data_IF_326815646300
#
_entry.id   IF_326815646300
#
_cell.length_a   1.000
_cell.length_b   1.000
_cell.length_c   1.000
_cell.angle_alpha   90.00
_cell.angle_beta   90.00
_cell.angle_gamma   90.00
#
_symmetry.space_group_name_H-M   'P 1'
#
loop_
_entity.id
_entity.type
_entity.pdbx_description
1 polymer ?
#
# COMPACT_ATOMS: atom_id res chain seq x y z
N UNK A 1 -22.63 35.99 11.18
CA UNK A 1 -23.09 34.68 10.66
C UNK A 1 -23.26 34.10 11.96
N UNK A 2 -24.67 33.35 12.12
CA UNK A 2 -24.79 33.24 13.38
C UNK A 2 -24.39 31.71 14.12
N UNK A 3 -24.07 31.03 14.85
CA UNK A 3 -23.14 29.98 15.40
C UNK A 3 -24.18 28.90 15.09
N UNK A 4 -25.29 28.72 14.73
CA UNK A 4 -25.97 28.15 15.06
C UNK A 4 -27.13 27.90 13.07
N UNK A 5 -26.26 27.78 12.77
CA UNK A 5 -26.64 27.99 11.11
C UNK A 5 -26.65 26.62 10.49
N UNK A 6 -28.18 25.91 10.54
CA UNK A 6 -28.52 24.59 9.94
C UNK A 6 -27.39 24.28 8.59
N UNK A 7 -26.31 23.36 8.61
CA UNK A 7 -25.84 23.44 7.41
C UNK A 7 -26.10 21.79 6.75
N UNK A 8 -26.45 21.88 5.45
CA UNK A 8 -27.22 20.56 4.76
C UNK A 8 -25.95 19.96 4.16
N UNK A 9 -25.61 18.60 3.69
CA UNK A 9 -24.96 18.19 2.53
C UNK A 9 -24.88 18.61 1.23
N UNK A 10 -24.34 19.01 0.42
CA UNK A 10 -24.63 19.81 -0.78
C UNK A 10 -24.42 18.30 -1.98
N UNK A 11 -24.28 16.85 -1.66
CA UNK A 11 -24.12 15.54 -1.85
C UNK A 11 -25.44 14.89 -2.07
N UNK A 12 -25.96 14.65 -0.71
CA UNK A 12 -27.19 13.74 0.15
C UNK A 12 -28.03 15.06 0.47
N UNK A 13 -28.23 15.77 0.71
CA UNK A 13 -29.06 17.25 1.31
C UNK A 13 -29.48 16.36 2.41
N UNK A 14 -28.52 15.71 3.74
CA UNK A 14 -28.71 15.43 5.01
C UNK A 14 -28.60 16.66 5.68
N UNK A 15 -29.09 16.55 6.85
CA UNK A 15 -28.51 17.69 7.76
C UNK A 15 -27.42 17.38 8.24
N UNK A 16 -26.25 17.99 8.17
CA UNK A 16 -25.30 18.10 9.08
C UNK A 16 -25.27 18.59 10.69
N UNK A 17 -24.54 17.73 11.37
CA UNK A 17 -24.75 18.03 13.25
C UNK A 17 -23.64 18.91 13.39
N UNK A 18 -22.92 19.38 14.77
CA UNK A 18 -22.32 20.03 14.71
C UNK A 18 -21.13 20.23 14.60
N UNK A 19 -20.66 18.71 14.67
CA UNK A 19 -19.06 18.31 14.40
C UNK A 19 -18.86 17.14 13.01
N UNK A 20 -20.28 17.52 12.62
CA UNK A 20 -19.91 16.62 11.38
C UNK A 20 -19.82 17.04 9.91
N UNK A 21 -19.70 18.34 9.92
CA UNK A 21 -19.42 18.90 8.58
C UNK A 21 -17.73 18.49 8.11
N UNK A 22 -17.58 18.20 6.97
CA UNK A 22 -16.51 17.88 6.35
C UNK A 22 -16.55 19.32 5.25
N UNK A 23 -15.73 19.97 5.48
CA UNK A 23 -15.58 21.06 4.46
C UNK A 23 -15.30 20.54 3.27
N UNK A 24 -15.57 21.34 1.60
CA UNK A 24 -15.44 21.41 0.54
C UNK A 24 -14.40 22.80 0.43
N UNK A 25 -14.41 22.91 -1.09
CA UNK A 25 -13.50 24.36 -1.68
C UNK A 25 -15.32 25.16 -1.74
N UNK A 26 -16.47 24.46 -2.16
CA UNK A 26 -17.73 25.33 -2.91
C UNK A 26 -18.93 25.00 -1.63
N UNK A 27 -18.21 23.65 -0.93
CA UNK A 27 -19.42 23.12 -0.46
C UNK A 27 -19.34 22.88 1.35
N UNK A 28 -20.63 21.85 1.87
CA UNK A 28 -20.11 21.40 2.65
C UNK A 28 -20.80 19.64 2.35
N UNK A 29 -19.92 19.18 3.44
CA UNK A 29 -19.92 17.20 3.40
C UNK A 29 -20.62 16.65 4.60
N UNK A 30 -21.14 15.64 4.54
CA UNK A 30 -21.65 14.94 5.97
C UNK A 30 -20.76 14.07 5.86
N UNK A 31 -20.73 13.47 7.20
CA UNK A 31 -19.74 12.13 7.51
C UNK A 31 -19.81 11.13 6.53
N UNK A 32 -21.44 10.66 6.30
CA UNK A 32 -21.45 9.55 5.55
C UNK A 32 -21.14 9.37 4.07
N UNK A 33 -21.11 10.50 3.72
CA UNK A 33 -20.66 10.63 2.07
C UNK A 33 -19.31 10.93 2.27
N UNK A 34 -18.67 11.85 3.58
CA UNK A 34 -17.03 11.52 3.43
C UNK A 34 -16.52 9.91 3.12
N UNK A 35 -16.71 9.31 3.98
CA UNK A 35 -17.03 7.67 4.59
C UNK A 35 -16.98 7.08 3.08
N UNK A 36 -17.66 7.13 2.11
CA UNK A 36 -17.65 6.50 1.29
C UNK A 36 -16.57 6.93 0.18
N UNK A 37 -15.98 7.87 0.44
CA UNK A 37 -15.13 8.17 -0.21
C UNK A 37 -13.49 7.17 -0.16
N UNK A 38 -12.46 6.96 -1.27
CA UNK A 38 -11.79 6.63 -1.15
C UNK A 38 -10.64 6.80 0.14
N UNK A 39 -10.31 5.91 0.34
CA UNK A 39 -9.57 6.11 2.17
C UNK A 39 -7.62 6.87 1.54
N UNK A 40 -7.46 6.95 0.19
CA UNK A 40 -6.15 7.11 -0.19
C UNK A 40 -6.08 8.60 -0.43
N UNK A 41 -7.99 9.04 -0.83
CA UNK A 41 -8.26 10.52 -1.83
C UNK A 41 -8.33 11.52 -0.14
N UNK A 42 -6.73 12.45 -0.36
CA UNK A 42 -6.77 13.26 0.43
C UNK A 42 -7.19 14.58 0.40
N UNK A 43 -7.64 15.11 -0.92
CA UNK A 43 -7.53 16.64 -1.56
C UNK A 43 -8.83 16.68 -0.96
N UNK A 44 -9.90 16.17 -0.59
CA UNK A 44 -11.28 16.71 -0.05
C UNK A 44 -11.59 18.03 0.11
N UNK A 45 -10.33 18.71 0.68
CA UNK A 45 -10.93 19.79 1.03
C UNK A 45 -10.84 21.01 -0.29
N UNK A 46 -10.06 20.96 -0.86
CA UNK A 46 -9.46 21.76 -2.52
C UNK A 46 -10.43 21.03 -3.21
N UNK A 47 -11.26 20.42 -3.08
CA UNK A 47 -12.27 20.12 -3.77
C UNK A 47 -13.33 20.00 -4.06
N UNK A 48 -14.19 20.45 -5.03
CA UNK A 48 -15.71 20.57 -5.59
C UNK A 48 -16.62 19.41 -5.14
N UNK A 49 -18.08 20.22 -5.15
CA UNK A 49 -19.32 19.76 -4.87
C UNK A 49 -19.26 18.00 -5.90
N UNK A 50 -18.74 19.12 -6.91
CA UNK A 50 -18.98 17.92 -8.24
C UNK A 50 -17.92 17.08 -8.46
N UNK A 51 -16.56 17.56 -8.30
CA UNK A 51 -15.77 16.10 -8.14
C UNK A 51 -15.89 15.28 -7.10
N UNK A 52 -16.33 15.48 -6.10
CA UNK A 52 -16.91 15.10 -4.73
C UNK A 52 -17.93 13.50 -5.01
N UNK A 53 -19.08 14.36 -6.00
CA UNK A 53 -19.87 13.22 -7.11
C UNK A 53 -19.31 12.35 -7.97
N UNK A 54 -18.34 13.23 -8.73
CA UNK A 54 -17.72 12.30 -9.19
C UNK A 54 -17.21 10.78 -8.86
N UNK A 55 -16.42 11.61 -7.73
CA UNK A 55 -15.76 10.49 -7.56
C UNK A 55 -16.65 9.39 -6.38
N UNK A 56 -18.02 9.69 -5.60
CA UNK A 56 -18.81 8.86 -5.58
C UNK A 56 -19.34 7.55 -6.74
N UNK A 57 -19.69 8.43 -7.50
CA UNK A 57 -19.80 7.62 -9.03
C UNK A 57 -19.02 6.54 -8.75
N UNK A 58 -17.52 6.87 -9.13
CA UNK A 58 -16.75 6.02 -9.47
C UNK A 58 -16.57 4.47 -8.31
N UNK A 59 -16.80 5.21 -6.95
CA UNK A 59 -16.64 4.49 -6.28
C UNK A 59 -17.96 3.60 -6.15
N UNK A 60 -19.17 4.02 -6.96
CA UNK A 60 -19.71 2.79 -6.99
C UNK A 60 -19.84 1.91 -7.93
N UNK A 61 -19.10 2.41 -9.37
CA UNK A 61 -18.68 1.48 -10.43
C UNK A 61 -17.83 0.66 -9.61
N UNK A 62 -16.73 0.94 -8.99
CA UNK A 62 -15.63 -0.11 -8.01
C UNK A 62 -16.44 -1.00 -7.24
N UNK A 63 -17.51 -0.99 -6.59
CA UNK A 63 -18.39 -2.20 -6.20
C UNK A 63 -18.36 -2.96 -7.17
N UNK A 64 -18.76 -3.00 -8.64
CA UNK A 64 -19.26 -4.01 -9.24
C UNK A 64 -17.92 -4.80 -9.71
N UNK A 65 -17.05 -3.76 -10.22
CA UNK A 65 -15.79 -4.52 -10.69
C UNK A 65 -15.04 -5.41 -9.53
N UNK A 66 -15.53 -5.10 -8.46
CA UNK A 66 -14.90 -6.25 -7.54
C UNK A 66 -15.51 -7.46 -7.39
N UNK A 67 -17.16 -7.47 -7.82
CA UNK A 67 -17.56 -8.89 -7.83
C UNK A 67 -16.54 -9.98 -8.52
N UNK A 68 -16.02 -9.90 -9.57
CA UNK A 68 -14.88 -11.00 -10.20
C UNK A 68 -13.66 -10.48 -9.95
N UNK A 69 -13.06 -9.47 -8.59
CA UNK A 69 -12.20 -9.75 -7.91
C UNK A 69 -11.70 -11.36 -7.59
N UNK A 70 -10.47 -11.61 -7.96
CA UNK A 70 -10.49 -13.39 -7.23
C UNK A 70 -8.70 -13.26 -7.03
N UNK A 71 -8.72 -12.84 -5.72
CA UNK A 71 -6.83 -12.73 -5.38
C UNK A 71 -6.51 -14.09 -5.14
N UNK A 72 -5.50 -14.34 -5.28
CA UNK A 72 -4.71 -15.85 -5.16
C UNK A 72 -3.14 -15.52 -4.68
N UNK A 73 -2.97 -14.39 -4.71
CA UNK A 73 -1.67 -13.60 -3.50
C UNK A 73 -2.15 -12.86 -2.59
N UNK A 74 -1.69 -12.60 -1.21
CA UNK A 74 -1.82 -11.41 -0.24
C UNK A 74 -0.05 -11.36 0.48
N UNK A 75 -0.60 -10.30 0.63
CA UNK A 75 1.17 -9.45 1.31
C UNK A 75 0.36 -9.25 2.61
N UNK A 76 0.32 -9.29 3.82
CA UNK A 76 0.15 -8.89 5.21
C UNK A 76 1.14 -7.86 5.68
N UNK A 77 0.80 -7.05 6.38
CA UNK A 77 1.64 -5.68 6.84
C UNK A 77 0.24 -4.70 7.53
N UNK A 78 0.61 -3.09 7.66
CA UNK A 78 -0.09 -2.03 7.96
C UNK A 78 -1.67 -2.15 7.50
N UNK A 79 -0.87 -2.20 5.93
CA UNK A 79 -2.56 -2.75 5.75
C UNK A 79 -2.07 -3.96 4.52
N UNK A 80 -3.02 -5.29 4.38
CA UNK A 80 -3.41 -6.02 3.63
C UNK A 80 -3.46 -5.52 1.81
N UNK A 81 -2.46 -6.21 1.26
CA UNK A 81 -2.12 -6.32 -0.39
C UNK A 81 -2.91 -7.29 -0.67
N UNK A 82 -4.05 -7.77 -1.61
CA UNK A 82 -4.80 -8.66 -2.28
C UNK A 82 -4.46 -8.28 -3.66
N UNK A 83 -3.91 -9.46 -4.04
CA UNK A 83 -3.96 -9.18 -5.99
C UNK A 83 -4.48 -10.66 -6.76
N UNK A 84 -4.64 -10.43 -7.47
CA UNK A 84 -5.55 -10.86 -8.54
C UNK A 84 -4.49 -10.97 -9.74
N UNK A 85 -3.82 -11.58 -9.87
CA UNK A 85 -2.36 -11.43 -11.32
C UNK A 85 -3.07 -11.91 -12.14
N UNK A 86 -3.78 -13.04 -12.19
CA UNK A 86 -4.46 -13.20 -13.47
C UNK A 86 -5.36 -12.37 -14.47
N UNK A 87 -6.03 -11.28 -13.59
CA UNK A 87 -6.29 -10.30 -14.18
C UNK A 87 -5.66 -8.46 -14.12
N UNK A 88 -4.50 -9.15 -13.72
CA UNK A 88 -3.96 -7.98 -13.44
C UNK A 88 -4.19 -6.78 -12.90
N UNK A 89 -4.95 -6.79 -11.43
CA UNK A 89 -5.63 -6.01 -10.53
C UNK A 89 -5.07 -6.71 -9.06
N UNK A 90 -5.16 -5.22 -8.31
CA UNK A 90 -5.08 -5.88 -6.60
C UNK A 90 -5.64 -4.70 -6.02
N UNK A 91 -5.97 -4.67 -4.68
CA UNK A 91 -6.72 -4.06 -3.48
C UNK A 91 -5.76 -3.97 -2.25
N UNK A 92 -5.27 -2.80 -1.70
CA UNK A 92 -4.83 -2.00 -0.46
C UNK A 92 -5.87 -2.16 0.18
N UNK A 93 -6.16 -2.97 1.31
CA UNK A 93 -6.99 -2.10 2.56
C UNK A 93 -6.57 -2.29 4.14
N UNK A 94 -7.16 -2.37 4.94
CA UNK A 94 -6.91 -2.31 6.52
C UNK A 94 -8.18 -3.42 6.95
N UNK A 95 -8.89 -3.49 5.92
CA UNK A 95 -10.33 -4.95 6.13
C UNK A 95 -9.68 -6.32 6.30
N UNK A 96 -10.00 -6.62 6.91
CA UNK A 96 -9.76 -8.40 6.65
C UNK A 96 -10.66 -9.24 5.67
N UNK A 97 -11.77 -8.87 6.43
CA UNK A 97 -13.02 -9.41 4.83
C UNK A 97 -13.22 -7.85 4.34
N UNK A 98 -12.35 -7.83 3.03
CA UNK A 98 -12.17 -7.26 2.30
C UNK A 98 -14.03 -6.92 1.26
N UNK A 99 -14.43 -7.99 1.09
CA UNK A 99 -15.82 -8.00 0.47
C UNK A 99 -16.49 -7.11 1.60
N UNK A 100 -17.02 -7.25 2.77
CA UNK A 100 -17.65 -6.08 3.27
C UNK A 100 -17.50 -4.63 3.11
N UNK A 101 -15.95 -3.99 2.49
CA UNK A 101 -15.71 -2.93 2.21
C UNK A 101 -16.12 -2.45 1.07
N UNK A 102 -15.73 -1.79 0.36
CA UNK A 102 -15.28 -1.12 -0.84
C UNK A 102 -13.81 -0.50 -1.23
N UNK A 103 -13.25 -1.46 -1.16
CA UNK A 103 -11.27 -1.21 -1.02
C UNK A 103 -11.25 -0.61 -2.60
N UNK A 104 -10.71 0.35 -3.09
CA UNK A 104 -10.21 0.55 -4.62
C UNK A 104 -9.45 -0.83 -5.19
N UNK A 105 -10.03 -0.84 -6.19
CA UNK A 105 -9.45 -1.84 -7.49
C UNK A 105 -8.52 -1.39 -8.18
N UNK A 106 -7.57 -1.34 -8.62
CA UNK A 106 -6.33 -1.06 -8.96
C UNK A 106 -5.68 -1.80 -9.98
N UNK A 107 -5.40 -1.95 -11.32
CA UNK A 107 -4.79 -2.45 -11.97
C UNK A 107 -3.79 -2.22 -12.37
N UNK A 108 -2.24 -3.23 -12.76
CA UNK A 108 -1.29 -2.87 -13.03
C UNK A 108 -1.12 -2.33 -13.63
N UNK A 109 -2.00 -2.25 -14.66
CA UNK A 109 -1.57 -0.52 -15.85
C UNK A 109 -1.96 0.71 -15.21
N UNK A 110 -2.64 0.87 -14.28
CA UNK A 110 -2.25 2.11 -13.21
C UNK A 110 -1.20 2.43 -12.16
N UNK A 111 -0.25 0.91 -12.09
CA UNK A 111 1.40 1.42 -11.30
C UNK A 111 2.08 1.63 -12.42
N UNK A 112 2.65 3.37 -11.78
CA UNK A 112 3.57 3.67 -12.28
C UNK A 112 5.01 3.53 -12.20
N UNK A 113 5.19 3.40 -10.42
CA UNK A 113 6.19 3.05 -9.85
C UNK A 113 5.98 2.35 -8.61
N UNK A 114 7.38 1.56 -7.95
CA UNK A 114 6.96 1.18 -6.51
C UNK A 114 8.28 1.10 -6.00
N UNK A 115 8.37 1.84 -4.90
CA UNK A 115 9.23 2.61 -4.15
C UNK A 115 9.66 1.70 -2.81
N UNK A 116 10.84 0.76 -2.45
CA UNK A 116 10.77 0.48 -1.32
C UNK A 116 11.99 1.26 -0.45
N UNK A 117 11.59 1.41 0.79
CA UNK A 117 12.19 1.26 1.60
C UNK A 117 12.85 1.01 2.90
N UNK A 118 13.78 0.88 3.53
CA UNK A 118 14.02 0.16 5.00
C UNK A 118 14.49 1.40 5.58
N UNK A 119 14.01 1.68 6.58
CA UNK A 119 14.23 2.40 8.02
C UNK A 119 14.84 1.77 8.85
N UNK A 120 16.28 2.26 9.20
CA UNK A 120 16.23 1.72 10.41
C UNK A 120 15.48 2.77 11.38
N UNK A 121 15.62 2.37 12.97
CA UNK A 121 15.15 2.90 14.10
C UNK A 121 16.29 2.65 14.77
N UNK A 122 16.87 3.61 15.44
CA UNK A 122 17.74 2.87 17.18
C UNK A 122 17.62 4.01 18.09
N UNK A 123 17.55 3.08 19.20
CA UNK A 123 17.17 4.15 20.20
C UNK A 123 18.04 3.53 21.65
N UNK A 124 18.37 4.54 22.39
CA UNK A 124 19.04 4.22 23.28
C UNK A 124 18.74 3.59 24.37
N UNK A 125 19.21 2.72 24.85
CA UNK A 125 19.21 1.92 26.39
C UNK A 125 19.59 2.53 27.38
N UNK A 126 18.74 2.92 28.51
CA UNK A 126 19.22 3.74 29.45
C UNK A 126 18.92 2.59 30.38
N UNK A 127 20.31 2.93 31.54
CA UNK A 127 20.47 1.37 32.85
C UNK A 127 19.89 2.12 33.90
N UNK A 128 19.70 1.69 35.00
CA UNK A 128 19.15 1.62 36.28
C UNK A 128 20.68 2.00 37.29
N UNK A 129 20.82 3.03 37.78
CA UNK A 129 22.10 3.65 39.06
C UNK A 129 21.33 2.87 39.97
N UNK A 130 22.22 3.44 40.92
CA UNK A 130 21.96 2.81 42.43
C UNK A 130 20.74 3.54 43.19
N UNK A 131 20.07 4.57 42.56
CA UNK A 131 19.10 5.53 43.45
C UNK A 131 17.64 4.94 42.76
N UNK A 132 18.08 3.99 41.48
CA UNK A 132 16.53 3.81 40.17
C UNK A 132 16.46 4.70 39.52
N UNK A 133 17.64 5.69 38.98
CA UNK A 133 17.22 7.17 38.67
C UNK A 133 17.77 6.07 36.80
N UNK A 134 17.18 6.57 35.90
CA UNK A 134 17.67 6.00 34.86
C UNK A 134 18.86 7.22 34.11
N UNK A 135 19.97 6.55 33.83
CA UNK A 135 21.02 7.30 32.77
C UNK A 135 21.58 6.32 31.68
N UNK A 136 22.39 6.89 30.66
CA UNK A 136 22.72 6.35 29.79
C UNK A 136 23.86 5.26 30.01
N UNK A 137 23.91 3.78 29.83
CA UNK A 137 24.73 3.01 29.99
C UNK A 137 25.99 3.19 29.64
N UNK A 138 27.01 2.80 30.23
CA UNK A 138 28.80 2.43 29.86
C UNK A 138 29.57 1.08 29.92
N UNK A 139 29.39 1.03 28.40
CA UNK A 139 29.25 1.60 27.13
C UNK A 139 27.83 1.77 26.80
N UNK A 140 27.57 2.88 26.21
CA UNK A 140 26.07 3.16 25.67
C UNK A 140 25.34 1.70 24.67
N UNK A 141 24.78 1.18 24.88
CA UNK A 141 23.98 0.05 24.27
C UNK A 141 22.78 1.11 23.39
N UNK A 142 22.35 0.54 22.71
CA UNK A 142 21.25 0.74 21.57
C UNK A 142 20.18 -0.71 21.09
N UNK A 143 18.96 -0.09 21.41
CA UNK A 143 18.20 -1.48 20.58
C UNK A 143 17.83 -1.12 19.12
N UNK A 144 17.67 -1.61 17.99
CA UNK A 144 17.41 -1.26 16.63
C UNK A 144 16.18 -1.70 16.24
N UNK A 145 15.59 -1.50 15.41
CA UNK A 145 14.42 -2.19 14.57
C UNK A 145 14.26 -1.42 12.99
N UNK A 146 13.41 -2.29 12.35
CA UNK A 146 13.92 -2.18 10.97
C UNK A 146 12.25 -2.29 9.88
N UNK A 147 11.66 -0.64 9.56
CA UNK A 147 10.48 -0.45 8.96
C UNK A 147 10.73 -1.17 7.40
N UNK A 148 10.01 -1.83 6.83
CA UNK A 148 10.14 -2.38 5.73
C UNK A 148 8.90 -1.19 5.03
N UNK A 149 9.68 -0.34 4.44
CA UNK A 149 7.88 0.79 3.66
C UNK A 149 8.34 0.61 2.37
N UNK A 150 6.85 0.68 1.68
CA UNK A 150 6.64 0.33 0.14
C UNK A 150 5.59 1.47 0.05
N UNK A 151 5.53 2.42 -1.27
CA UNK A 151 5.03 3.39 -1.58
C UNK A 151 4.60 2.90 -2.79
N UNK A 152 3.35 2.82 -3.71
CA UNK A 152 2.67 2.56 -4.75
C UNK A 152 2.13 3.52 -5.52
N UNK A 153 3.06 4.44 -6.54
CA UNK A 153 2.99 5.24 -7.62
C UNK A 153 2.15 4.91 -8.33
N UNK A 154 0.99 5.29 -8.44
CA UNK A 154 -0.28 4.72 -9.73
C UNK A 154 -0.64 6.23 -10.02
N UNK A 155 -1.21 6.07 -11.14
CA UNK A 155 -2.30 6.71 -11.93
C UNK A 155 -3.74 6.73 -11.67
N UNK A 156 -4.37 7.18 -10.95
CA UNK A 156 -5.78 7.62 -10.52
C UNK A 156 -6.64 8.79 -10.97
N UNK A 157 -7.71 9.31 -10.99
CA UNK A 157 -8.07 10.32 -10.80
C UNK A 157 -7.92 10.91 -9.02
N UNK A 158 -7.70 9.75 -8.57
CA UNK A 158 -8.46 10.38 -7.23
C UNK A 158 -7.80 10.44 -6.02
N UNK A 159 -6.25 9.97 -6.17
CA UNK A 159 -4.81 9.55 -5.81
C UNK A 159 -3.90 8.94 -6.38
N UNK A 160 -3.07 9.78 -5.92
CA UNK A 160 -1.39 9.11 -6.78
C UNK A 160 -0.44 8.30 -6.08
N UNK A 161 -0.60 7.79 -5.01
CA UNK A 161 0.28 6.89 -3.92
C UNK A 161 -0.52 6.13 -2.95
N UNK A 162 -0.12 5.39 -2.64
CA UNK A 162 -0.42 3.82 -1.64
C UNK A 162 0.56 3.74 -0.87
N UNK A 163 0.77 4.20 0.19
CA UNK A 163 1.69 3.87 1.08
C UNK A 163 1.37 2.72 2.35
N UNK A 164 2.27 1.97 2.47
CA UNK A 164 2.12 0.65 3.69
C UNK A 164 3.59 0.27 4.18
N UNK A 165 3.49 -0.53 5.05
CA UNK A 165 4.18 -0.89 5.56
C UNK A 165 4.62 -2.76 6.08
N UNK A 166 5.01 -3.32 5.43
CA UNK A 166 4.96 -4.69 5.93
C UNK A 166 5.33 -5.44 6.98
N UNK A 167 6.51 -4.34 7.64
CA UNK A 167 7.28 -5.16 8.86
C UNK A 167 5.70 -4.75 10.30
N UNK A 168 4.65 -4.04 10.18
CA UNK A 168 4.01 -3.13 10.89
C UNK A 168 3.69 -4.61 11.90
N UNK A 169 3.91 -4.78 13.59
CA UNK A 169 3.69 -5.40 14.45
C UNK A 169 4.56 -6.10 14.98
N UNK A 170 5.91 -6.41 14.04
CA UNK A 170 6.91 -7.70 13.93
C UNK A 170 8.24 -7.46 13.21
N UNK A 171 8.74 -5.93 13.88
CA UNK A 171 9.83 -5.51 13.17
C UNK A 171 11.20 -6.50 13.33
N UNK A 172 11.78 -6.64 12.68
CA UNK A 172 13.31 -7.33 12.76
C UNK A 172 14.34 -6.08 13.74
N UNK A 173 14.56 -6.62 14.59
CA UNK A 173 15.89 -6.18 15.40
C UNK A 173 17.50 -5.89 14.79
N UNK A 174 17.89 -6.59 13.99
CA UNK A 174 18.65 -7.15 13.44
C UNK A 174 18.80 -7.55 11.75
N UNK A 175 19.89 -6.82 10.90
CA UNK A 175 19.65 -6.74 9.50
C UNK A 175 20.56 -8.57 8.92
N UNK A 176 20.77 -8.98 10.08
CA UNK A 176 21.43 -10.62 9.76
C UNK A 176 19.97 -11.50 10.25
N UNK A 177 18.80 -11.14 11.03
CA UNK A 177 18.46 -12.26 11.09
C UNK A 177 17.32 -12.38 9.51
N UNK A 178 17.03 -13.93 10.03
CA UNK A 178 15.75 -14.50 8.86
C UNK A 178 14.75 -13.78 8.71
N UNK A 179 14.14 -12.84 9.48
CA UNK A 179 12.76 -12.28 9.64
C UNK A 179 13.31 -10.75 8.77
N UNK A 180 14.79 -10.48 8.73
CA UNK A 180 15.02 -8.86 7.87
C UNK A 180 15.13 -9.83 6.78
N UNK A 181 15.70 -10.70 6.34
CA UNK A 181 15.65 -11.08 4.92
C UNK A 181 14.63 -11.44 3.71
N UNK A 182 13.47 -12.08 5.06
CA UNK A 182 12.05 -12.88 4.85
C UNK A 182 11.47 -11.12 4.42
N UNK A 183 11.43 -10.35 4.80
CA UNK A 183 10.67 -9.42 4.57
C UNK A 183 11.20 -7.94 3.64
N UNK A 184 12.94 -8.71 3.14
CA UNK A 184 13.50 -7.83 2.21
C UNK A 184 12.91 -9.04 0.82
N UNK A 185 12.68 -9.83 1.00
CA UNK A 185 11.80 -10.64 0.08
C UNK A 185 10.87 -10.42 -0.34
N UNK A 186 9.94 -10.08 0.26
CA UNK A 186 8.57 -9.88 0.41
C UNK A 186 8.39 -8.23 -0.12
N UNK A 187 9.40 -7.38 -0.38
CA UNK A 187 9.03 -6.06 -0.44
C UNK A 187 9.49 -6.28 -1.94
N UNK A 188 10.72 -6.93 -2.13
CA UNK A 188 10.88 -7.44 -3.79
C UNK A 188 9.99 -8.16 -4.54
N UNK A 189 9.42 -9.32 -4.01
CA UNK A 189 8.14 -10.00 -4.68
C UNK A 189 6.85 -8.49 -4.98
N UNK A 190 6.33 -8.45 -4.08
CA UNK A 190 5.64 -7.37 -3.87
C UNK A 190 5.55 -6.18 -4.90
N UNK A 191 6.96 -5.86 -5.57
CA UNK A 191 7.03 -4.76 -6.63
C UNK A 191 7.35 -5.54 -7.73
N UNK A 192 7.87 -6.17 -7.70
CA UNK A 192 7.71 -7.40 -9.02
C UNK A 192 6.54 -7.24 -9.51
N UNK A 193 5.82 -8.20 -8.78
CA UNK A 193 4.46 -8.46 -9.19
C UNK A 193 3.74 -7.21 -9.35
N UNK A 194 3.41 -6.11 -8.90
CA UNK A 194 2.96 -5.09 -9.10
C UNK A 194 3.99 -4.05 -10.62
N UNK A 195 4.77 -4.48 -10.80
CA UNK A 195 5.89 -3.56 -11.63
C UNK A 195 5.65 -4.59 -13.27
N UNK A 196 5.30 -5.83 -12.93
CA UNK A 196 4.94 -6.64 -14.03
C UNK A 196 6.46 -7.61 -14.11
N UNK A 197 7.29 -7.25 -13.45
CA UNK A 197 8.40 -8.03 -13.60
C UNK A 197 8.97 -9.37 -13.32
N UNK A 198 7.64 -10.18 -12.44
CA UNK A 198 7.76 -11.40 -12.23
C UNK A 198 6.57 -12.20 -13.56
N UNK A 199 7.40 -13.23 -13.88
CA UNK A 199 6.86 -13.75 -14.85
C UNK A 199 5.95 -15.30 -13.99
N UNK A 200 6.00 -15.36 -12.54
CA UNK A 200 5.72 -16.47 -11.33
C UNK A 200 4.51 -16.65 -11.42
N UNK A 201 3.38 -15.67 -12.13
CA UNK A 201 2.24 -15.44 -11.63
C UNK A 201 1.29 -15.65 -12.75
N UNK A 202 1.92 -15.66 -14.51
CA UNK A 202 1.18 -15.45 -15.33
C UNK A 202 1.01 -16.70 -16.18
N UNK A 203 -0.01 -17.32 -15.11
CA UNK A 203 -0.33 -18.92 -15.51
C UNK A 203 -1.90 -19.06 -15.72
N UNK A 204 -2.48 -19.60 -16.66
CA UNK A 204 -4.11 -20.09 -16.96
C UNK A 204 -4.86 -19.07 -17.61
N UNK A 205 -4.05 -18.68 -18.38
CA UNK A 205 -6.06 -18.17 -19.31
C UNK A 205 -6.70 -19.28 -19.14
N UNK A 206 -8.26 -19.43 -19.33
CA UNK A 206 -8.97 -20.06 -19.06
C UNK A 206 -9.35 -21.27 -19.78
N UNK A 207 -8.25 -21.51 -21.49
CA UNK A 207 -8.46 -22.48 -21.94
C UNK A 207 -7.24 -23.52 -22.09
N UNK A 208 -7.21 -23.81 -20.50
CA UNK A 208 -6.26 -25.03 -19.98
C UNK A 208 -5.00 -25.01 -20.99
N UNK A 209 -4.55 -24.26 -21.22
CA UNK A 209 -3.06 -24.26 -22.13
C UNK A 209 -2.12 -24.06 -21.24
N UNK A 210 -1.27 -24.63 -20.78
CA UNK A 210 -0.01 -24.53 -20.04
C UNK A 210 1.16 -23.81 -20.79
N UNK A 211 0.78 -22.52 -21.38
CA UNK A 211 2.05 -21.93 -21.54
C UNK A 211 3.38 -21.96 -20.58
N UNK A 212 4.20 -22.86 -21.04
CA UNK A 212 5.50 -23.32 -20.27
C UNK A 212 6.11 -22.04 -19.52
N UNK A 213 6.44 -21.79 -18.82
CA UNK A 213 7.00 -20.84 -17.84
C UNK A 213 8.61 -21.21 -18.64
N UNK A 214 8.87 -20.97 -19.82
CA UNK A 214 10.51 -20.68 -20.11
C UNK A 214 10.92 -20.69 -18.65
N UNK A 215 11.62 -21.76 -17.82
CA UNK A 215 12.60 -21.11 -16.89
C UNK A 215 13.69 -19.90 -17.56
N UNK A 216 14.27 -19.22 -16.66
CA UNK A 216 15.65 -18.86 -17.02
C UNK A 216 16.65 -19.61 -16.98
N UNK A 217 16.31 -20.38 -18.03
CA UNK A 217 17.78 -21.46 -18.45
C UNK A 217 18.38 -21.00 -19.37
N UNK A 218 17.72 -20.18 -20.30
CA UNK A 218 18.87 -19.90 -21.23
C UNK A 218 19.37 -18.33 -21.54
N UNK A 219 19.73 -17.84 -20.38
CA UNK A 219 20.59 -17.23 -20.14
C UNK A 219 22.09 -17.40 -20.70
N UNK A 220 22.40 -17.40 -21.76
CA UNK A 220 23.76 -17.78 -22.19
C UNK A 220 24.71 -17.28 -21.19
N UNK A 221 25.40 -17.87 -20.76
CA UNK A 221 26.47 -17.71 -19.73
C UNK A 221 27.54 -16.97 -20.78
N UNK A 222 27.55 -15.82 -20.16
CA UNK A 222 28.63 -14.96 -20.80
C UNK A 222 30.29 -15.63 -20.04
N UNK A 223 30.77 -16.08 -21.33
CA UNK A 223 31.96 -16.59 -21.04
C UNK A 223 33.03 -15.23 -21.15
N UNK A 224 33.87 -14.88 -20.02
CA UNK A 224 34.61 -14.40 -19.67
C UNK A 224 35.70 -14.53 -20.89
N UNK A 225 35.93 -13.81 -21.70
CA UNK A 225 37.38 -14.21 -22.78
C UNK A 225 38.47 -14.36 -21.40
N UNK A 226 39.46 -15.10 -21.37
CA UNK A 226 40.23 -15.34 -20.61
C UNK A 226 41.40 -14.71 -21.18
N UNK A 227 41.92 -13.91 -20.17
CA UNK A 227 43.16 -12.65 -20.59
C UNK A 227 44.45 -13.76 -20.93
N UNK A 228 44.40 -14.65 -22.17
CA UNK A 228 45.68 -15.10 -22.51
C UNK A 228 47.51 -14.19 -22.97
N UNK A 229 48.00 -14.14 -21.67
CA UNK A 229 49.21 -13.65 -21.80
C UNK A 229 49.93 -14.66 -23.27
N UNK A 230 49.96 -14.18 -24.09
CA UNK A 230 51.58 -14.76 -24.12
C UNK A 230 52.44 -13.80 -25.29
N UNK A 231 53.86 -13.72 -25.16
CA UNK A 231 54.65 -13.18 -25.67
C UNK A 231 55.26 -10.98 -26.20
#
# INVERSE_FOLDING_TARGET
MGLFDKKYCDVCGAKIGFLGNRKLEDGNLCKDCAGKLSPFFSDRRNSTVAEIKEQLAYREDNKQRLDDFLPTVTFDGSKKVYIDPIRERFIVTRLSNWRSGNPDLVSFSQVRNVETDIKENKEEIFCKDSEGNEKSCHPRRYEYDYEFNITIHVDSPWFDEIELELSDGNRPESRFSDLYREYEQKMRELADILMRRSNRYRVFDGDGMMNRIRAEHDRPCLLYPSDAADE
#
